data_IF_847739155597
#
_entry.id   IF_847739155597
#
_cell.length_a   1.000
_cell.length_b   1.000
_cell.length_c   1.000
_cell.angle_alpha   90.00
_cell.angle_beta   90.00
_cell.angle_gamma   90.00
#
_symmetry.space_group_name_H-M   'P 1'
#
loop_
_entity.id
_entity.type
_entity.pdbx_description
1 polymer ?
#
# COMPACT_ATOMS: atom_id res chain seq x y z
N UNK A 1 -33.62 -5.21 -1.26
CA UNK A 1 -32.37 -5.05 -1.71
C UNK A 1 -31.04 -4.96 -1.67
N UNK A 2 -30.86 -4.42 -0.02
CA UNK A 2 -29.75 -3.68 0.34
C UNK A 2 -28.60 -5.05 0.90
N UNK A 3 -30.07 -5.62 1.50
CA UNK A 3 -29.37 -7.25 2.44
C UNK A 3 -28.97 -8.31 0.88
N UNK A 4 -29.96 -8.32 0.10
CA UNK A 4 -29.49 -9.05 -0.98
C UNK A 4 -27.65 -8.70 -1.50
N UNK A 5 -27.83 -7.86 -1.72
CA UNK A 5 -26.63 -7.40 -2.33
C UNK A 5 -25.19 -7.86 -1.51
N UNK A 6 -25.67 -7.88 -0.07
CA UNK A 6 -24.31 -8.48 1.11
C UNK A 6 -24.39 -10.26 0.65
N UNK A 7 -25.44 -10.47 0.56
CA UNK A 7 -24.99 -12.01 0.27
C UNK A 7 -24.88 -12.91 -1.09
N UNK A 8 -25.44 -11.78 -2.30
CA UNK A 8 -24.46 -12.17 -3.59
C UNK A 8 -23.21 -11.62 -3.29
N UNK A 9 -22.70 -10.90 -2.75
CA UNK A 9 -21.32 -10.50 -2.23
C UNK A 9 -20.32 -11.26 -2.10
N UNK A 10 -20.96 -12.46 -0.87
CA UNK A 10 -20.71 -13.17 0.11
C UNK A 10 -20.66 -14.35 -1.22
N UNK A 11 -21.15 -14.32 -1.67
CA UNK A 11 -21.29 -15.86 -2.41
C UNK A 11 -20.50 -15.97 -3.43
N UNK A 12 -20.13 -14.46 -4.31
CA UNK A 12 -18.88 -13.97 -5.49
C UNK A 12 -17.52 -13.71 -4.67
N UNK A 13 -17.30 -13.75 -3.04
CA UNK A 13 -16.43 -13.80 -2.80
C UNK A 13 -15.84 -15.70 -3.02
N UNK A 14 -16.64 -15.90 -2.09
CA UNK A 14 -16.53 -17.52 -1.99
C UNK A 14 -15.62 -17.98 -3.18
N UNK A 15 -16.61 -18.04 -4.41
CA UNK A 15 -16.18 -17.97 -5.94
C UNK A 15 -14.90 -17.20 -6.32
N UNK A 16 -14.48 -16.67 -5.63
CA UNK A 16 -13.12 -15.65 -6.18
C UNK A 16 -12.14 -16.40 -5.48
N UNK A 17 -12.51 -16.67 -4.19
CA UNK A 17 -10.82 -16.81 -3.81
C UNK A 17 -10.46 -18.32 -2.85
N UNK A 18 -12.00 -19.39 -2.98
CA UNK A 18 -11.90 -20.45 -2.57
C UNK A 18 -11.01 -21.46 -2.90
N UNK A 19 -9.90 -21.36 -1.73
CA UNK A 19 -8.84 -22.62 -3.06
C UNK A 19 -8.05 -22.07 -4.00
N UNK A 20 -8.23 -20.44 -4.41
CA UNK A 20 -7.90 -20.06 -5.56
C UNK A 20 -6.28 -18.93 -5.07
N UNK A 21 -5.06 -18.74 -5.63
CA UNK A 21 -4.32 -17.88 -5.53
C UNK A 21 -4.78 -16.52 -5.93
N UNK A 22 -3.77 -15.78 -5.75
CA UNK A 22 -4.48 -14.17 -6.18
C UNK A 22 -3.98 -13.90 -7.78
N UNK A 23 -4.36 -13.16 -8.08
CA UNK A 23 -4.58 -13.22 -9.72
C UNK A 23 -6.13 -12.06 -10.17
N UNK A 24 -6.70 -12.07 -10.97
CA UNK A 24 -7.85 -11.76 -11.79
C UNK A 24 -8.80 -11.22 -10.35
N UNK A 25 -9.10 -12.41 -9.93
CA UNK A 25 -10.18 -12.84 -8.57
C UNK A 25 -10.35 -11.32 -7.53
N UNK A 26 -9.00 -10.55 -7.33
CA UNK A 26 -8.59 -9.38 -6.56
C UNK A 26 -9.12 -8.22 -7.40
N UNK A 27 -8.79 -7.92 -8.57
CA UNK A 27 -9.65 -7.13 -9.23
C UNK A 27 -10.98 -7.13 -9.21
N UNK A 28 -11.88 -8.08 -9.58
CA UNK A 28 -12.88 -8.81 -9.91
C UNK A 28 -13.76 -8.47 -8.05
N UNK A 29 -12.84 -8.66 -6.92
CA UNK A 29 -13.19 -8.57 -5.68
C UNK A 29 -13.37 -6.59 -5.94
N UNK A 30 -12.45 -5.90 -6.26
CA UNK A 30 -12.73 -4.04 -6.35
C UNK A 30 -13.57 -3.63 -6.84
N UNK A 31 -14.17 -4.15 -7.88
CA UNK A 31 -15.18 -4.10 -8.19
C UNK A 31 -16.22 -4.84 -7.57
N UNK A 32 -16.48 -5.65 -7.01
CA UNK A 32 -17.49 -5.72 -6.30
C UNK A 32 -18.02 -4.78 -5.02
N UNK A 33 -16.39 -4.94 -4.39
CA UNK A 33 -16.45 -3.51 -3.00
C UNK A 33 -17.44 -2.87 -3.83
N UNK A 34 -16.72 -2.00 -4.81
CA UNK A 34 -17.37 -0.93 -5.61
C UNK A 34 -18.56 -0.62 -5.15
N UNK A 35 -19.02 -1.63 -5.88
CA UNK A 35 -20.45 -2.05 -6.34
C UNK A 35 -21.41 -1.65 -5.20
N UNK A 36 -21.10 -2.47 -3.82
CA UNK A 36 -21.40 -2.54 -2.81
C UNK A 36 -21.63 -1.36 -1.76
N UNK A 37 -20.24 -0.71 -1.59
CA UNK A 37 -19.70 0.59 -1.71
C UNK A 37 -21.10 1.99 -1.95
N UNK A 38 -21.07 1.80 -2.94
CA UNK A 38 -21.99 2.90 -4.08
C UNK A 38 -23.60 2.57 -4.03
N UNK A 39 -23.66 1.18 -3.97
CA UNK A 39 -25.16 1.27 -3.72
C UNK A 39 -25.40 1.76 -1.89
N UNK A 40 -24.98 1.47 -1.32
CA UNK A 40 -25.05 1.77 0.09
C UNK A 40 -24.74 3.08 0.45
N UNK A 41 -23.95 3.64 0.06
CA UNK A 41 -23.33 5.43 -0.06
C UNK A 41 -23.62 6.40 -0.81
N UNK A 42 -24.25 6.08 -1.88
CA UNK A 42 -24.44 6.81 -3.07
C UNK A 42 -24.43 8.14 -2.99
N UNK A 43 -24.69 9.08 -2.09
CA UNK A 43 -24.42 10.57 -1.46
C UNK A 43 -22.97 10.61 -1.54
N UNK A 44 -22.39 10.17 -0.75
CA UNK A 44 -21.01 9.68 -1.33
C UNK A 44 -20.36 9.80 -1.84
N UNK A 45 -20.58 9.45 -3.08
CA UNK A 45 -19.96 9.45 -4.20
C UNK A 45 -20.61 10.02 -5.32
N UNK A 46 -21.27 11.07 -5.09
CA UNK A 46 -20.71 12.45 -5.89
C UNK A 46 -19.95 13.12 -5.39
N UNK A 47 -19.06 13.00 -4.11
CA UNK A 47 -17.77 13.38 -3.77
C UNK A 47 -16.32 13.36 -4.96
N UNK A 48 -15.86 14.53 -5.80
CA UNK A 48 -15.23 14.16 -6.53
C UNK A 48 -13.40 13.18 -5.78
N UNK A 49 -13.45 13.53 -4.66
CA UNK A 49 -12.17 13.00 -3.71
C UNK A 49 -12.90 11.29 -3.90
N UNK A 50 -14.25 11.14 -3.61
CA UNK A 50 -13.93 9.53 -2.69
C UNK A 50 -13.81 8.83 -4.92
N UNK A 51 -14.62 9.76 -5.56
CA UNK A 51 -14.44 9.01 -7.19
C UNK A 51 -12.97 9.09 -7.16
N UNK A 52 -11.86 9.57 -6.74
CA UNK A 52 -10.20 9.74 -6.91
C UNK A 52 -9.99 8.15 -6.40
N UNK A 53 -10.47 8.47 -5.06
CA UNK A 53 -9.80 7.12 -4.20
C UNK A 53 -10.05 5.62 -4.67
N UNK A 54 -11.67 6.12 -5.34
CA UNK A 54 -12.46 4.56 -5.98
C UNK A 54 -11.35 4.24 -7.09
N UNK A 55 -10.98 4.94 -8.28
CA UNK A 55 -10.72 4.86 -9.37
C UNK A 55 -8.81 4.51 -8.47
N UNK A 56 -8.31 5.18 -7.77
CA UNK A 56 -7.25 4.53 -7.32
C UNK A 56 -7.38 2.98 -6.81
N UNK A 57 -8.21 2.48 -6.09
CA UNK A 57 -8.69 1.55 -5.50
C UNK A 57 -8.41 0.26 -6.78
N UNK A 58 -9.40 0.67 -7.78
CA UNK A 58 -9.63 0.14 -8.74
C UNK A 58 -8.33 -0.37 -9.93
N UNK A 59 -7.36 0.90 -9.78
CA UNK A 59 -5.91 0.82 -10.43
C UNK A 59 -5.20 0.08 -9.98
N UNK A 60 -5.25 -0.10 -8.32
CA UNK A 60 -4.37 -0.77 -7.52
C UNK A 60 -4.76 -2.45 -7.89
N UNK A 61 -6.14 -2.76 -7.96
CA UNK A 61 -6.49 -4.53 -8.20
C UNK A 61 -6.11 -4.54 -9.80
N UNK A 62 -5.97 -3.86 -10.97
CA UNK A 62 -5.97 -4.01 -12.32
C UNK A 62 -4.20 -4.18 -12.47
N UNK A 63 -3.50 -3.01 -11.23
CA UNK A 63 -1.86 -3.76 -11.27
C UNK A 63 -1.56 -5.30 -11.09
N UNK A 64 -2.66 -5.64 -9.89
CA UNK A 64 -1.71 -7.09 -9.36
C UNK A 64 -2.28 -8.22 -10.72
N UNK A 65 -3.56 -7.81 -11.32
CA UNK A 65 -3.87 -8.53 -12.64
C UNK A 65 -2.74 -8.68 -13.46
N UNK A 66 -1.75 -7.57 -14.05
CA UNK A 66 -0.98 -7.13 -14.86
C UNK A 66 0.04 -7.80 -14.03
N UNK A 67 0.26 -7.75 -13.39
CA UNK A 67 2.06 -8.01 -12.47
C UNK A 67 2.62 -8.43 -11.35
N UNK A 68 1.26 -9.10 -10.61
CA UNK A 68 0.97 -9.96 -9.70
C UNK A 68 2.36 -9.98 -8.63
N UNK A 69 2.21 -8.32 -8.38
CA UNK A 69 3.61 -8.43 -7.33
C UNK A 69 3.21 -8.04 -5.76
N UNK A 70 3.93 -8.26 -4.73
CA UNK A 70 3.37 -7.67 -3.87
C UNK A 70 3.30 -6.68 -2.82
N UNK A 71 3.93 -5.62 -3.74
CA UNK A 71 4.08 -3.77 -3.46
C UNK A 71 2.51 -3.87 -4.35
N UNK A 72 1.62 -4.18 -5.38
CA UNK A 72 0.36 -4.39 -6.19
C UNK A 72 -0.85 -4.45 -4.76
N UNK A 73 -0.60 -6.01 -4.88
CA UNK A 73 -1.31 -6.58 -3.66
C UNK A 73 -1.02 -5.63 -2.20
N UNK A 74 -0.07 -4.89 -1.45
CA UNK A 74 -0.27 -4.18 -0.22
C UNK A 74 -0.76 -2.77 -0.84
N UNK A 75 -0.93 -2.14 -1.64
CA UNK A 75 -1.21 -1.15 -2.50
C UNK A 75 -2.82 -1.01 -2.47
N UNK A 76 -2.90 -2.50 -3.09
CA UNK A 76 -4.63 -2.21 -2.90
C UNK A 76 -4.95 -2.76 -1.45
N UNK A 77 -4.57 -3.47 -0.55
CA UNK A 77 -5.55 -3.18 0.60
C UNK A 77 -5.18 -1.50 1.49
N UNK A 78 -3.74 -1.14 1.00
CA UNK A 78 -4.05 0.30 1.99
C UNK A 78 -5.28 0.71 1.20
N UNK A 79 -5.18 0.96 -0.14
CA UNK A 79 -6.28 1.52 -0.90
C UNK A 79 -7.66 1.40 -0.46
N UNK A 80 -8.01 0.14 -0.46
CA UNK A 80 -9.23 -0.77 0.26
C UNK A 80 -9.67 0.13 1.52
N UNK A 81 -8.51 0.03 2.84
CA UNK A 81 -8.33 0.47 3.66
C UNK A 81 -8.58 2.25 4.07
N UNK A 82 -8.33 2.64 3.10
CA UNK A 82 -8.33 4.15 2.96
C UNK A 82 -9.96 4.73 2.37
N UNK A 83 -10.56 3.99 1.16
CA UNK A 83 -11.80 4.39 0.48
C UNK A 83 -12.66 3.93 1.69
N UNK A 84 -12.41 2.72 2.49
CA UNK A 84 -13.49 2.63 3.22
C UNK A 84 -13.29 3.32 4.22
N UNK A 85 -12.06 4.08 5.45
CA UNK A 85 -12.43 5.07 6.15
C UNK A 85 -12.51 6.68 5.65
N UNK A 86 -12.66 6.70 4.00
CA UNK A 86 -13.07 8.04 3.62
C UNK A 86 -14.28 8.16 3.91
N UNK A 87 -15.12 6.96 3.30
CA UNK A 87 -16.55 6.64 3.39
C UNK A 87 -17.04 6.60 4.73
N UNK A 88 -16.70 6.49 5.61
CA UNK A 88 -16.57 6.97 7.18
C UNK A 88 -16.60 8.53 7.69
N UNK A 89 -16.16 9.02 7.17
CA UNK A 89 -15.36 10.79 7.65
C UNK A 89 -14.74 11.04 6.43
N UNK A 90 -15.25 11.95 5.41
CA UNK A 90 -14.97 12.51 4.14
C UNK A 90 -13.30 13.69 4.31
N UNK A 91 -13.63 14.37 5.57
CA UNK A 91 -12.76 15.64 6.27
C UNK A 91 -11.39 14.93 7.13
N UNK A 92 -11.68 13.65 7.40
CA UNK A 92 -10.40 13.14 8.15
C UNK A 92 -9.19 12.31 7.41
N UNK A 93 -7.91 12.99 8.12
CA UNK A 93 -6.56 12.80 7.53
C UNK A 93 -6.36 11.43 6.89
N UNK A 94 -5.57 11.04 5.91
CA UNK A 94 -5.17 9.51 5.37
C UNK A 94 -5.04 8.47 6.55
N UNK A 95 -4.55 8.77 7.65
CA UNK A 95 -3.98 7.67 8.45
C UNK A 95 -5.06 7.13 9.29
N UNK A 96 -5.86 8.35 9.56
CA UNK A 96 -7.17 8.09 10.35
C UNK A 96 -8.40 7.14 9.28
N UNK A 97 -8.18 7.75 7.98
CA UNK A 97 -8.76 6.62 7.38
C UNK A 97 -8.26 5.51 7.27
N UNK A 98 -7.23 5.10 7.18
CA UNK A 98 -6.10 3.49 7.31
C UNK A 98 -7.00 3.01 8.53
N UNK A 99 -6.86 3.64 9.71
CA UNK A 99 -8.01 3.33 11.34
C UNK A 99 -9.02 2.59 10.80
N UNK A 100 -10.10 4.08 10.50
CA UNK A 100 -11.57 3.35 10.42
C UNK A 100 -11.80 2.49 9.44
N UNK A 101 -10.88 2.56 7.87
CA UNK A 101 -10.99 1.61 7.42
C UNK A 101 -10.82 0.23 7.50
N UNK A 102 -9.49 -0.02 8.52
CA UNK A 102 -9.15 -1.43 9.21
C UNK A 102 -9.88 -1.98 10.02
N UNK A 103 -10.36 -0.92 10.97
CA UNK A 103 -11.52 -1.40 11.65
C UNK A 103 -13.19 -1.35 11.60
N UNK A 104 -13.60 -0.66 10.53
CA UNK A 104 -14.22 -0.87 10.11
C UNK A 104 -14.59 -2.25 9.35
N UNK A 105 -14.00 -2.82 8.77
CA UNK A 105 -13.14 -4.10 7.75
C UNK A 105 -13.52 -5.27 9.02
N UNK A 106 -12.82 -5.30 10.24
CA UNK A 106 -12.70 -6.02 11.24
C UNK A 106 -14.11 -6.18 12.15
N UNK A 107 -14.80 -5.12 12.16
CA UNK A 107 -15.66 -4.46 13.55
C UNK A 107 -16.65 -3.87 13.58
N UNK A 108 -16.78 -3.67 12.08
CA UNK A 108 -18.05 -2.41 11.63
C UNK A 108 -19.24 -3.08 12.01
N UNK A 109 -19.50 -4.27 11.91
CA UNK A 109 -20.64 -4.71 12.35
C UNK A 109 -21.15 -4.95 13.87
N UNK A 110 -19.97 -5.39 14.47
CA UNK A 110 -20.09 -4.98 15.99
C UNK A 110 -20.63 -4.11 16.62
N UNK A 111 -19.26 -2.65 16.07
CA UNK A 111 -19.31 -1.67 16.62
C UNK A 111 -21.02 -1.17 16.25
N UNK A 112 -21.94 -1.02 15.23
CA UNK A 112 -23.20 0.08 15.01
C UNK A 112 -24.17 -1.36 15.39
N UNK A 113 -24.12 -2.52 16.10
CA UNK A 113 -24.79 -3.63 16.93
C UNK A 113 -24.85 -3.18 18.35
N UNK A 114 -23.50 -3.00 19.02
CA UNK A 114 -23.25 -2.85 19.95
C UNK A 114 -22.90 -1.91 20.94
N UNK A 115 -22.15 -0.49 19.91
CA UNK A 115 -22.23 0.96 20.65
C UNK A 115 -23.48 1.56 21.23
N UNK A 116 -23.26 1.76 22.49
CA UNK A 116 -24.35 2.21 23.35
C UNK A 116 -24.02 3.79 22.91
N UNK A 117 -24.51 4.24 21.78
CA UNK A 117 -24.32 5.40 21.50
C UNK A 117 -25.93 6.85 22.33
N UNK A 118 -24.92 7.14 23.26
CA UNK A 118 -25.84 7.96 24.00
C UNK A 118 -26.41 9.15 23.39
N UNK A 119 -26.28 9.06 22.32
CA UNK A 119 -26.61 10.68 21.59
C UNK A 119 -28.03 10.57 20.40
N UNK A 120 -28.14 9.31 20.13
CA UNK A 120 -29.08 9.12 19.21
C UNK A 120 -30.26 8.33 19.20
N UNK A 121 -30.86 7.97 20.18
CA UNK A 121 -32.28 7.15 19.86
C UNK A 121 -33.21 8.33 19.68
N UNK A 122 -33.16 7.36 18.40
CA UNK A 122 -34.28 7.47 17.65
C UNK A 122 -34.39 6.13 17.19
N UNK A 123 -35.11 5.20 18.59
CA UNK A 123 -34.84 3.87 18.16
C UNK A 123 -36.76 3.50 17.24
N UNK A 124 -35.84 3.65 15.68
CA UNK A 124 -37.03 3.35 14.41
C UNK A 124 -37.07 1.37 14.93
N UNK A 125 -38.56 1.11 15.21
CA UNK A 125 -38.44 -0.41 16.23
C UNK A 125 -37.58 -1.45 15.12
N UNK A 126 -36.74 -1.94 15.81
CA UNK A 126 -36.39 -3.29 15.22
C UNK A 126 -37.57 -4.20 14.49
N UNK A 127 -38.09 -4.36 13.47
CA UNK A 127 -38.60 -5.51 12.40
C UNK A 127 -37.31 -6.09 12.81
N UNK A 128 -37.89 -7.18 13.53
CA UNK A 128 -37.44 -8.71 13.88
C UNK A 128 -37.38 -9.17 12.89
N UNK A 129 -36.21 -9.25 12.01
CA UNK A 129 -36.15 -10.04 10.53
C UNK A 129 -36.49 -11.61 10.99
N UNK A 130 -38.06 -12.09 11.16
CA UNK A 130 -37.98 -13.45 11.32
C UNK A 130 -36.99 -14.71 10.47
N UNK A 131 -36.20 -14.88 10.81
CA UNK A 131 -35.10 -15.65 10.45
C UNK A 131 -35.64 -16.98 9.65
N UNK A 132 -36.75 -17.40 10.53
CA UNK A 132 -37.10 -18.57 10.58
C UNK A 132 -38.53 -18.56 9.41
N UNK A 133 -39.25 -17.24 8.68
CA UNK A 133 -39.75 -16.93 7.85
C UNK A 133 -38.99 -16.84 6.61
N UNK A 134 -37.79 -16.33 6.99
CA UNK A 134 -36.59 -15.76 5.46
C UNK A 134 -36.45 -17.39 5.58
N UNK A 135 -35.79 -18.18 6.21
CA UNK A 135 -35.95 -19.56 5.93
C UNK A 135 -36.83 -20.47 4.91
N UNK A 136 -37.92 -20.65 5.82
CA UNK A 136 -39.12 -21.18 5.23
C UNK A 136 -39.76 -20.63 3.74
N UNK A 137 -39.13 -19.05 3.71
CA UNK A 137 -39.54 -18.73 1.68
C UNK A 137 -38.29 -19.44 0.93
N UNK A 138 -37.59 -19.06 1.39
CA UNK A 138 -35.96 -20.07 0.34
C UNK A 138 -36.32 -21.10 0.40
N UNK A 139 -36.64 -21.77 1.70
CA UNK A 139 -36.07 -23.22 1.59
C UNK A 139 -37.20 -24.11 1.31
N UNK A 140 -38.72 -24.02 1.33
CA UNK A 140 -39.39 -24.80 0.62
C UNK A 140 -39.67 -24.50 -0.14
N UNK A 141 -39.39 -23.34 -1.09
CA UNK A 141 -39.66 -23.83 -2.56
C UNK A 141 -38.40 -23.95 -3.89
N UNK A 142 -36.86 -24.02 -2.78
CA UNK A 142 -35.91 -24.54 -3.37
C UNK A 142 -35.99 -26.15 -2.70
N UNK A 143 -36.68 -26.84 -2.11
CA UNK A 143 -36.72 -28.14 -2.12
C UNK A 143 -37.83 -28.55 -3.12
N UNK A 144 -39.22 -27.67 -2.97
CA UNK A 144 -39.88 -27.91 -4.34
C UNK A 144 -39.15 -27.86 -5.54
N UNK A 145 -38.54 -27.08 -6.25
CA UNK A 145 -37.88 -26.96 -7.40
C UNK A 145 -36.98 -28.30 -7.32
N UNK A 146 -36.18 -28.43 -6.44
CA UNK A 146 -35.23 -29.85 -6.17
C UNK A 146 -35.62 -30.94 -6.93
N UNK A 147 -37.00 -31.32 -6.22
CA UNK A 147 -37.77 -32.62 -6.35
C UNK A 147 -38.37 -32.09 -8.24
N UNK A 148 -38.77 -31.05 -8.26
CA UNK A 148 -39.11 -31.21 -9.95
C UNK A 148 -38.17 -31.32 -10.75
N UNK A 149 -36.95 -30.48 -10.38
CA UNK A 149 -36.14 -31.18 -11.26
C UNK A 149 -35.30 -32.46 -11.51
N UNK A 150 -35.60 -33.32 -10.50
CA UNK A 150 -35.06 -34.72 -10.11
C UNK A 150 -36.34 -35.58 -10.89
N UNK A 151 -38.07 -35.16 -11.14
CA UNK A 151 -38.61 -34.86 -12.17
C UNK A 151 -38.57 -35.31 -13.08
N UNK A 152 -38.05 -34.41 -13.61
CA UNK A 152 -37.87 -34.04 -15.01
C UNK A 152 -36.36 -34.92 -15.66
N UNK A 153 -35.36 -34.17 -14.53
CA UNK A 153 -34.62 -35.49 -15.24
C UNK A 153 -35.08 -36.90 -15.37
N UNK A 154 -35.63 -37.53 -14.88
CA UNK A 154 -36.33 -38.79 -14.81
C UNK A 154 -37.39 -38.45 -16.33
N UNK A 155 -37.98 -37.75 -15.92
CA UNK A 155 -38.87 -37.51 -17.47
C UNK A 155 -38.23 -37.27 -18.90
N UNK A 156 -37.04 -36.42 -19.02
CA UNK A 156 -36.72 -36.03 -20.23
C UNK A 156 -35.14 -36.10 -19.84
N UNK A 157 -34.78 -37.38 -21.28
CA UNK A 157 -33.07 -37.39 -21.67
C UNK A 157 -32.14 -36.10 -21.70
N UNK A 158 -32.56 -35.25 -22.78
CA UNK A 158 -32.06 -34.08 -23.05
C UNK A 158 -31.84 -33.51 -21.66
N UNK A 159 -32.78 -32.99 -21.09
CA UNK A 159 -32.92 -32.39 -19.17
C UNK A 159 -31.84 -33.07 -18.45
N UNK A 160 -31.78 -34.59 -18.72
CA UNK A 160 -30.58 -35.14 -17.58
C UNK A 160 -29.48 -34.47 -18.25
N UNK A 161 -29.34 -34.80 -19.30
CA UNK A 161 -27.80 -34.58 -20.04
C UNK A 161 -27.35 -33.15 -19.59
N UNK A 162 -28.16 -32.26 -19.26
CA UNK A 162 -27.83 -30.67 -19.07
C UNK A 162 -27.53 -30.68 -17.33
N UNK A 163 -28.59 -31.44 -16.44
CA UNK A 163 -28.37 -31.40 -15.30
C UNK A 163 -26.82 -31.92 -14.47
N UNK A 164 -26.71 -33.34 -15.29
CA UNK A 164 -25.72 -34.10 -15.38
C UNK A 164 -24.31 -33.15 -15.52
N UNK A 165 -24.40 -32.26 -16.16
CA UNK A 165 -23.16 -31.85 -16.54
C UNK A 165 -22.68 -30.05 -15.67
N UNK A 166 -24.32 -29.93 -14.96
CA UNK A 166 -23.97 -29.35 -13.62
C UNK A 166 -22.59 -29.91 -12.44
N UNK A 167 -21.78 -29.65 -11.93
CA UNK A 167 -21.06 -30.08 -10.93
C UNK A 167 -20.99 -28.56 -9.76
N UNK A 168 -21.79 -28.85 -8.77
CA UNK A 168 -21.85 -28.15 -7.27
C UNK A 168 -21.03 -29.27 -6.93
N UNK A 169 -20.01 -29.76 -6.67
CA UNK A 169 -19.23 -30.63 -6.17
C UNK A 169 -18.43 -29.15 -5.33
N UNK A 170 -17.73 -28.44 -5.84
CA UNK A 170 -17.37 -27.29 -5.09
C UNK A 170 -17.98 -26.15 -4.03
N UNK A 171 -19.32 -26.85 -3.90
CA UNK A 171 -20.12 -26.62 -2.54
C UNK A 171 -19.57 -27.14 -1.34
N UNK A 172 -18.66 -26.86 -0.73
CA UNK A 172 -18.61 -27.69 0.77
C UNK A 172 -18.78 -27.00 1.63
N UNK A 173 -18.29 -27.74 2.87
CA UNK A 173 -18.73 -26.79 4.28
C UNK A 173 -17.29 -25.76 4.70
N UNK A 174 -16.16 -25.63 3.96
CA UNK A 174 -15.62 -25.26 4.22
C UNK A 174 -15.90 -23.59 3.10
N UNK A 175 -16.05 -23.89 2.10
CA UNK A 175 -16.76 -23.05 0.94
C UNK A 175 -18.14 -22.32 1.57
N UNK A 176 -19.04 -22.78 2.11
CA UNK A 176 -19.60 -22.21 2.71
C UNK A 176 -19.45 -20.83 4.28
N UNK A 177 -18.77 -21.88 4.83
CA UNK A 177 -18.22 -21.22 5.97
C UNK A 177 -17.21 -20.04 5.24
N UNK A 178 -16.65 -20.23 4.23
CA UNK A 178 -15.68 -18.67 3.36
C UNK A 178 -16.73 -17.84 2.99
N UNK A 179 -17.74 -18.27 2.44
CA UNK A 179 -18.94 -17.63 2.21
C UNK A 179 -19.29 -16.96 3.25
N UNK A 180 -19.85 -17.62 4.28
CA UNK A 180 -19.61 -16.84 5.68
C UNK A 180 -18.72 -15.71 6.32
N UNK A 181 -17.67 -15.84 5.83
CA UNK A 181 -16.54 -14.77 6.01
C UNK A 181 -16.29 -13.27 4.92
N UNK A 182 -17.07 -13.85 4.01
CA UNK A 182 -17.50 -12.96 3.29
C UNK A 182 -18.60 -12.24 3.00
N UNK A 183 -19.73 -12.59 3.73
CA UNK A 183 -20.98 -11.72 4.47
C UNK A 183 -20.49 -11.30 5.56
N UNK A 184 -19.80 -11.42 6.26
CA UNK A 184 -18.86 -10.75 7.71
C UNK A 184 -18.15 -9.83 6.84
N UNK A 185 -17.52 -9.61 6.23
CA UNK A 185 -16.88 -9.02 5.43
C UNK A 185 -17.51 -7.49 5.03
N UNK A 186 -18.71 -8.27 3.84
CA UNK A 186 -19.53 -6.68 3.54
C UNK A 186 -20.35 -6.47 4.30
N UNK A 187 -21.14 -7.28 5.69
CA UNK A 187 -21.50 -6.96 6.35
C UNK A 187 -21.15 -5.65 7.37
N UNK A 188 -19.64 -5.96 7.53
CA UNK A 188 -18.70 -5.35 8.02
C UNK A 188 -18.75 -3.43 7.16
N UNK A 189 -18.21 -4.05 5.84
CA UNK A 189 -18.07 -2.25 5.41
C UNK A 189 -19.41 -1.61 4.70
N UNK A 190 -20.32 -2.23 4.63
CA UNK A 190 -21.15 -1.73 3.94
C UNK A 190 -21.42 0.01 4.28
N UNK A 191 -21.46 -0.38 5.71
CA UNK A 191 -21.52 0.84 6.27
C UNK A 191 -20.85 1.42 7.10
N UNK A 192 -19.62 2.02 6.50
CA UNK A 192 -18.38 2.31 7.46
C UNK A 192 -18.48 3.31 8.38
N UNK A 193 -17.73 2.63 9.60
CA UNK A 193 -18.07 3.57 11.67
C UNK A 193 -16.81 4.39 11.39
N UNK A 194 -17.07 4.87 11.99
CA UNK A 194 -15.55 5.96 13.13
C UNK A 194 -15.65 5.53 14.02
N UNK A 195 -13.79 5.63 14.06
CA UNK A 195 -13.29 5.07 15.66
C UNK A 195 -12.81 6.43 16.04
N UNK A 196 -13.68 6.40 17.81
CA UNK A 196 -13.81 7.67 18.08
C UNK A 196 -12.84 7.33 19.39
N UNK A 197 -12.05 8.12 20.13
CA UNK A 197 -12.36 9.64 19.88
C UNK A 197 -11.24 9.98 18.83
N UNK A 198 -10.48 9.23 18.06
CA UNK A 198 -9.42 9.42 17.31
C UNK A 198 -9.94 10.24 16.01
N UNK A 199 -10.98 10.19 15.55
CA UNK A 199 -11.33 10.85 14.28
C UNK A 199 -11.83 12.38 14.87
N UNK A 200 -12.67 12.36 16.00
CA UNK A 200 -13.05 13.86 16.76
C UNK A 200 -11.98 14.22 16.51
N UNK A 201 -11.02 13.79 17.69
CA UNK A 201 -9.66 14.45 17.97
C UNK A 201 -8.79 14.99 16.30
N UNK A 202 -8.90 14.62 15.50
CA UNK A 202 -7.98 14.93 13.75
C UNK A 202 -9.04 15.85 13.24
N UNK A 203 -10.10 15.97 13.35
CA UNK A 203 -11.38 17.13 13.33
C UNK A 203 -10.81 18.50 13.69
N UNK A 204 -10.73 18.28 15.24
CA UNK A 204 -10.96 18.83 15.67
C UNK A 204 -9.04 19.76 15.65
N UNK A 205 -8.61 19.28 15.41
CA UNK A 205 -6.86 19.60 15.51
C UNK A 205 -6.53 20.40 14.21
N UNK A 206 -6.27 21.57 14.33
CA UNK A 206 -5.64 22.41 13.11
C UNK A 206 -4.17 21.74 12.97
N UNK A 207 -4.07 22.83 11.70
CA UNK A 207 -2.31 22.52 11.37
C UNK A 207 -1.38 23.72 11.52
N UNK A 208 -1.76 24.83 12.79
CA UNK A 208 -0.96 25.50 13.39
C UNK A 208 -0.46 25.82 14.46
N UNK A 209 0.35 26.39 14.96
CA UNK A 209 1.04 25.83 16.31
C UNK A 209 0.00 27.08 16.84
N UNK A 210 -0.36 26.87 18.21
CA UNK A 210 -0.71 28.55 19.01
C UNK A 210 0.54 28.11 20.18
N UNK A 211 0.33 29.76 21.31
CA UNK A 211 0.99 29.69 22.16
C UNK A 211 0.82 28.98 23.28
N UNK A 212 1.24 28.41 24.01
CA UNK A 212 0.87 27.74 24.93
C UNK A 212 0.71 28.85 26.64
N UNK A 213 -0.15 28.46 27.17
CA UNK A 213 -0.30 29.27 28.55
C UNK A 213 0.61 29.63 29.37
N UNK A 214 1.77 28.08 29.51
CA UNK A 214 2.94 28.19 29.48
C UNK A 214 3.83 28.85 29.07
N UNK A 215 4.07 30.08 28.67
CA UNK A 215 4.98 30.68 27.62
C UNK A 215 5.71 31.48 28.62
N UNK A 216 7.36 31.31 28.85
CA UNK A 216 8.04 31.66 29.91
C UNK A 216 9.59 32.38 28.74
N UNK A 217 9.78 33.18 28.64
CA UNK A 217 10.52 33.67 27.48
C UNK A 217 12.02 33.65 28.76
N UNK A 218 12.28 33.30 29.83
CA UNK A 218 13.71 32.93 30.37
C UNK A 218 13.84 31.51 30.09
N UNK A 219 13.05 30.50 29.93
CA UNK A 219 13.06 29.92 29.71
C UNK A 219 13.36 29.32 28.59
N UNK A 220 12.30 30.05 27.40
CA UNK A 220 12.42 29.64 25.84
C UNK A 220 14.13 30.15 25.26
N UNK A 221 14.59 31.73 26.19
CA UNK A 221 16.42 31.61 26.18
C UNK A 221 16.92 30.74 26.31
N UNK A 222 16.97 30.11 27.11
CA UNK A 222 17.59 28.65 27.72
C UNK A 222 17.75 27.76 26.62
N UNK A 223 16.53 27.20 26.08
CA UNK A 223 16.30 26.50 24.94
C UNK A 223 16.82 27.03 23.64
N UNK A 224 16.45 28.33 23.19
CA UNK A 224 17.24 29.03 21.83
C UNK A 224 18.46 28.63 22.22
N UNK A 225 19.31 28.85 23.54
CA UNK A 225 20.75 29.14 23.55
C UNK A 225 21.28 27.49 23.04
N UNK A 226 19.99 26.56 23.60
CA UNK A 226 20.88 25.14 23.93
C UNK A 226 20.95 24.69 22.29
N UNK A 227 19.65 24.63 21.34
CA UNK A 227 18.90 24.88 19.96
C UNK A 227 20.04 25.54 19.16
N UNK A 228 20.61 26.55 19.39
CA UNK A 228 21.64 27.33 18.10
C UNK A 228 22.82 26.81 18.52
N UNK A 229 23.58 26.42 19.81
CA UNK A 229 25.10 26.07 19.96
C UNK A 229 24.39 23.86 19.28
N UNK A 230 23.53 23.58 19.37
CA UNK A 230 23.25 22.10 19.00
C UNK A 230 23.20 21.74 17.56
N UNK A 231 22.31 22.86 16.91
CA UNK A 231 22.45 22.80 15.88
C UNK A 231 24.08 23.12 14.67
N UNK A 232 24.29 24.45 15.47
CA UNK A 232 25.50 25.30 14.63
C UNK A 232 26.59 23.72 14.85
N UNK A 233 26.63 23.24 16.13
CA UNK A 233 27.74 21.89 16.03
C UNK A 233 27.41 20.88 15.10
N UNK A 234 25.78 20.36 14.96
CA UNK A 234 25.20 19.08 13.77
C UNK A 234 25.66 19.96 12.29
N UNK A 235 25.26 21.38 12.36
CA UNK A 235 26.33 21.84 10.89
C UNK A 235 27.70 21.87 10.66
N UNK A 236 28.64 21.84 11.60
CA UNK A 236 29.71 21.91 11.54
C UNK A 236 29.83 20.72 10.81
N UNK A 237 29.71 19.73 11.94
CA UNK A 237 29.93 18.07 11.52
C UNK A 237 29.34 17.62 10.21
N UNK A 238 28.58 17.95 9.72
CA UNK A 238 27.46 17.80 8.50
C UNK A 238 28.74 18.28 7.19
N UNK A 239 28.86 19.05 7.47
CA UNK A 239 29.72 20.35 6.87
C UNK A 239 31.29 18.91 6.18
N UNK A 240 31.81 19.03 7.70
CA UNK A 240 32.72 18.28 7.49
C UNK A 240 32.67 16.63 7.03
N UNK A 241 31.62 15.97 7.29
CA UNK A 241 31.28 15.00 6.55
C UNK A 241 30.94 15.14 5.20
N UNK A 242 30.11 16.12 4.62
CA UNK A 242 30.03 16.32 3.13
C UNK A 242 31.32 16.33 2.42
N UNK A 243 32.27 17.45 2.95
CA UNK A 243 33.50 17.33 2.88
C UNK A 243 34.34 16.21 2.16
N UNK A 244 34.57 15.24 3.32
CA UNK A 244 35.02 13.69 3.25
C UNK A 244 34.14 13.10 1.90
N UNK A 245 32.91 13.30 2.27
CA UNK A 245 31.85 12.06 1.37
C UNK A 245 32.10 12.37 0.04
N UNK A 246 32.13 14.20 -0.41
CA UNK A 246 32.35 14.39 -1.67
C UNK A 246 33.70 14.19 -2.37
N UNK A 247 34.82 14.18 -1.80
CA UNK A 247 36.40 14.14 -2.09
C UNK A 247 36.54 12.83 -2.16
N UNK A 248 35.62 12.35 -1.40
CA UNK A 248 35.83 10.55 -1.31
C UNK A 248 35.57 9.66 -2.80
N UNK A 249 34.19 10.27 -3.23
CA UNK A 249 33.33 10.12 -4.09
C UNK A 249 34.32 10.79 -5.87
N UNK A 250 34.89 11.86 -5.71
CA UNK A 250 35.43 12.22 -6.96
C UNK A 250 36.71 11.86 -6.79
N UNK A 251 37.66 11.65 -6.09
CA UNK A 251 38.61 11.03 -6.28
C UNK A 251 38.85 9.39 -6.29
N UNK A 252 38.11 8.82 -5.47
CA UNK A 252 37.74 7.18 -5.73
C UNK A 252 37.18 6.72 -7.41
N UNK A 253 37.57 7.17 -8.36
CA UNK A 253 36.75 6.80 -9.86
C UNK A 253 37.56 4.90 -9.89
N UNK A 254 38.72 5.02 -9.20
CA UNK A 254 39.37 3.79 -9.85
C UNK A 254 39.21 2.26 -8.93
N UNK A 255 38.23 2.27 -7.78
CA UNK A 255 38.32 1.74 -6.69
C UNK A 255 37.62 0.43 -7.39
N UNK A 256 37.57 -0.70 -7.68
CA UNK A 256 37.18 -1.76 -7.95
C UNK A 256 35.66 -2.56 -6.77
N UNK A 257 34.70 -2.25 -7.43
CA UNK A 257 34.20 -4.14 -7.21
C UNK A 257 33.64 -4.94 -5.95
N UNK A 258 34.84 -4.98 -5.47
CA UNK A 258 35.06 -5.60 -4.48
C UNK A 258 34.53 -4.74 -2.35
N UNK A 259 35.53 -4.28 -2.87
CA UNK A 259 35.90 -2.95 -1.45
C UNK A 259 34.79 -2.00 -1.29
N UNK A 260 33.73 -1.74 -2.54
CA UNK A 260 32.67 -0.73 -2.56
C UNK A 260 31.65 -1.50 -1.97
N UNK A 261 31.85 -3.29 -1.63
CA UNK A 261 29.87 -3.99 -1.64
C UNK A 261 30.09 -4.00 0.03
N UNK A 262 30.68 -3.92 1.17
CA UNK A 262 30.52 -4.24 2.25
C UNK A 262 30.29 -2.91 2.93
N UNK A 263 31.38 -2.25 2.54
CA UNK A 263 31.91 -0.64 2.76
C UNK A 263 30.81 0.13 2.64
N UNK A 264 29.76 0.34 1.20
CA UNK A 264 28.89 1.01 1.13
C UNK A 264 27.28 0.92 1.60
N UNK A 265 27.19 -0.73 1.67
CA UNK A 265 26.05 -1.28 2.24
C UNK A 265 25.98 -0.71 3.88
N UNK A 266 26.66 -1.04 4.53
CA UNK A 266 26.58 -0.24 6.05
C UNK A 266 26.42 1.10 6.26
N UNK A 267 27.42 1.70 4.90
CA UNK A 267 27.55 3.41 4.88
C UNK A 267 26.37 3.79 4.71
N UNK A 268 25.09 3.51 3.45
CA UNK A 268 23.85 3.84 2.88
C UNK A 268 23.16 3.72 4.08
N UNK A 269 22.95 2.76 4.43
CA UNK A 269 21.97 2.44 5.72
C UNK A 269 22.09 3.43 6.81
N UNK A 270 23.44 3.52 7.36
CA UNK A 270 23.64 4.54 9.00
C UNK A 270 23.60 5.91 8.23
N UNK A 271 23.68 6.08 6.88
CA UNK A 271 23.01 7.99 6.52
C UNK A 271 22.16 7.96 6.22
N UNK A 272 21.17 7.48 6.04
CA UNK A 272 19.71 7.46 5.92
C UNK A 272 18.86 7.16 7.35
N UNK A 273 19.18 6.26 8.06
CA UNK A 273 19.10 6.76 9.66
C UNK A 273 19.45 7.86 10.09
N UNK A 274 20.72 8.25 9.69
CA UNK A 274 21.14 9.85 9.91
C UNK A 274 19.77 11.22 9.63
N UNK A 275 19.40 10.66 8.44
CA UNK A 275 18.49 12.08 8.27
C UNK A 275 17.09 11.83 9.09
N UNK A 276 16.40 10.46 9.39
CA UNK A 276 15.47 10.20 9.92
C UNK A 276 15.93 11.15 11.49
N UNK A 277 16.91 10.85 11.98
CA UNK A 277 17.27 11.71 13.49
C UNK A 277 17.56 12.65 12.89
N UNK A 278 17.87 13.34 12.16
CA UNK A 278 17.64 15.25 12.36
C UNK A 278 16.54 15.50 12.11
N UNK A 279 15.77 14.66 11.02
CA UNK A 279 14.34 15.10 11.25
C UNK A 279 13.75 15.06 12.70
N UNK A 280 13.65 13.99 13.66
CA UNK A 280 13.46 14.14 15.23
C UNK A 280 14.22 15.26 15.75
N UNK A 281 14.99 15.20 15.83
CA UNK A 281 15.67 16.65 16.58
C UNK A 281 15.06 17.69 15.80
N UNK A 282 14.83 18.03 14.91
CA UNK A 282 14.38 19.50 14.13
C UNK A 282 13.00 19.60 14.68
N UNK A 283 12.50 18.28 14.78
CA UNK A 283 10.79 18.46 15.53
C UNK A 283 10.75 18.92 16.78
N UNK A 284 11.81 18.10 17.66
CA UNK A 284 11.84 17.95 19.24
C UNK A 284 12.21 19.92 19.20
N UNK A 285 13.08 20.82 18.88
CA UNK A 285 13.73 21.62 18.77
C UNK A 285 12.95 22.35 18.42
N UNK A 286 11.66 22.30 17.50
CA UNK A 286 10.75 23.03 16.94
C UNK A 286 9.15 22.66 17.67
N UNK A 287 9.36 21.75 18.52
CA UNK A 287 7.88 21.16 19.07
C UNK A 287 6.85 22.43 19.43
N UNK A 288 6.69 23.45 19.93
CA UNK A 288 6.23 24.45 20.51
C UNK A 288 6.66 25.71 21.16
N UNK A 289 6.87 26.79 22.00
CA UNK A 289 6.76 28.23 22.18
C UNK A 289 7.54 28.47 21.25
N UNK A 290 8.75 27.72 21.11
CA UNK A 290 10.45 28.51 20.62
C UNK A 290 9.74 29.30 19.06
N UNK A 291 8.81 28.51 18.39
CA UNK A 291 8.48 29.34 17.32
C UNK A 291 8.08 30.48 17.53
N UNK A 292 7.59 30.72 18.49
CA UNK A 292 7.32 32.50 18.79
C UNK A 292 7.99 33.14 19.65
N UNK A 293 9.28 32.65 19.99
CA UNK A 293 10.22 33.23 20.96
C UNK A 293 10.77 34.48 19.80
N UNK A 294 11.00 35.66 20.08
CA UNK A 294 11.40 37.13 18.88
C UNK A 294 12.79 36.52 18.52
N UNK A 295 13.89 36.21 19.34
CA UNK A 295 15.29 35.99 19.17
C UNK A 295 15.53 35.23 18.69
N UNK A 296 14.47 34.09 17.76
CA UNK A 296 14.85 32.57 17.49
C UNK A 296 15.49 32.78 15.91
N UNK A 297 15.70 33.68 15.44
CA UNK A 297 15.53 33.86 14.21
C UNK A 297 17.01 33.24 13.70
N UNK A 298 17.95 33.06 14.58
CA UNK A 298 19.39 32.64 14.48
C UNK A 298 19.10 31.61 14.39
N UNK A 299 18.56 30.51 15.34
CA UNK A 299 17.93 29.15 15.44
C UNK A 299 17.42 28.52 13.86
N UNK A 300 16.15 29.58 13.44
CA UNK A 300 15.68 29.24 12.29
C UNK A 300 16.51 29.26 10.84
N UNK A 301 17.49 30.23 11.11
CA UNK A 301 18.44 29.96 9.84
C UNK A 301 19.61 29.22 9.99
N UNK A 302 19.54 28.24 11.03
CA UNK A 302 20.76 27.32 11.15
C UNK A 302 20.11 26.23 11.04
N UNK A 303 18.62 25.92 11.83
CA UNK A 303 17.73 24.67 11.15
C UNK A 303 17.54 24.72 9.53
N UNK A 304 17.26 25.95 8.49
CA UNK A 304 17.63 26.12 7.26
C UNK A 304 18.41 25.34 6.58
N UNK A 305 19.92 25.90 6.96
CA UNK A 305 21.04 25.29 6.76
C UNK A 305 21.35 23.92 6.52
N UNK A 306 21.14 23.73 7.89
CA UNK A 306 21.11 22.03 8.41
C UNK A 306 20.42 20.95 7.36
N UNK A 307 18.47 21.43 7.26
CA UNK A 307 17.86 21.18 6.46
C UNK A 307 18.53 21.16 4.75
N UNK A 308 19.38 22.12 4.12
CA UNK A 308 19.77 22.06 3.34
C UNK A 308 20.94 21.18 2.81
N UNK A 309 21.76 21.16 3.93
CA UNK A 309 22.83 20.23 3.67
C UNK A 309 22.63 19.25 3.68
N UNK A 310 21.62 18.58 4.79
CA UNK A 310 20.79 17.01 4.71
C UNK A 310 20.00 16.85 3.39
N UNK A 311 19.67 17.43 2.59
CA UNK A 311 19.16 17.82 0.94
C UNK A 311 20.10 17.05 0.34
N UNK A 312 21.94 18.32 0.17
CA UNK A 312 22.88 17.60 -0.68
C UNK A 312 23.69 16.14 0.06
N UNK A 313 23.60 15.85 1.27
CA UNK A 313 23.40 14.56 1.53
C UNK A 313 22.76 13.29 1.11
N UNK A 314 21.44 13.53 1.11
CA UNK A 314 20.73 12.65 0.05
C UNK A 314 21.44 12.62 -1.71
N UNK A 315 21.05 13.91 -2.26
CA UNK A 315 21.98 13.58 -3.27
C UNK A 315 23.10 12.77 -3.43
N UNK A 316 24.28 13.39 -2.47
CA UNK A 316 25.38 12.36 -2.24
C UNK A 316 25.36 10.69 -1.91
N UNK A 317 24.29 10.72 -1.44
CA UNK A 317 23.49 9.24 -1.25
C UNK A 317 23.03 8.21 -2.98
N UNK A 318 22.28 9.15 -3.44
CA UNK A 318 21.79 9.07 -4.84
C UNK A 318 22.97 8.96 -5.51
N UNK A 319 23.50 9.26 -5.31
CA UNK A 319 24.97 9.55 -6.49
C UNK A 319 25.72 8.16 -6.56
N UNK A 320 26.11 8.00 -4.99
CA UNK A 320 26.39 6.27 -4.69
C UNK A 320 25.43 5.07 -4.86
N UNK A 321 24.68 5.27 -4.80
CA UNK A 321 23.79 4.43 -5.09
C UNK A 321 23.77 3.98 -6.51
N UNK A 322 23.30 5.04 -7.42
CA UNK A 322 23.48 4.96 -8.75
C UNK A 322 25.01 4.71 -9.28
N UNK A 323 25.85 4.72 -9.12
CA UNK A 323 27.54 4.18 -8.79
C UNK A 323 27.54 3.01 -8.73
N UNK A 324 26.60 2.72 -7.79
CA UNK A 324 26.44 1.27 -7.10
C UNK A 324 25.24 0.04 -8.45
N UNK A 325 24.26 1.03 -8.65
CA UNK A 325 23.46 0.22 -9.89
C UNK A 325 23.83 0.16 -11.58
N UNK A 326 24.90 1.04 -11.53
CA UNK A 326 25.80 0.96 -12.66
C UNK A 326 26.04 -0.41 -12.79
N UNK A 327 27.43 -0.73 -11.29
CA UNK A 327 28.20 -1.11 -11.50
C UNK A 327 27.74 -2.90 -11.37
N UNK A 328 26.84 -3.02 -10.20
CA UNK A 328 26.10 -4.28 -10.04
C UNK A 328 24.69 -4.83 -10.46
N UNK A 329 24.16 -3.81 -10.87
CA UNK A 329 23.00 -4.09 -11.62
C UNK A 329 21.47 -2.93 -10.76
N UNK A 330 20.65 -3.27 -11.38
CA UNK A 330 19.86 -2.69 -10.25
C UNK A 330 18.71 -4.05 -9.37
N UNK A 331 18.22 -3.82 -8.21
CA UNK A 331 17.96 -4.56 -7.22
C UNK A 331 16.64 -3.82 -6.44
N UNK A 332 15.65 -4.51 -5.55
CA UNK A 332 14.64 -3.77 -5.12
C UNK A 332 15.41 -3.07 -3.93
N UNK A 333 16.50 -3.59 -3.12
CA UNK A 333 16.99 -2.70 -1.96
C UNK A 333 17.64 -1.62 -2.83
N UNK A 334 18.33 -1.32 -3.56
CA UNK A 334 18.65 -0.49 -4.68
C UNK A 334 17.78 0.52 -4.89
N UNK A 335 16.28 0.05 -5.65
CA UNK A 335 15.27 0.80 -6.02
C UNK A 335 14.64 1.63 -4.85
N UNK A 336 14.33 0.70 -3.44
CA UNK A 336 13.96 1.06 -2.05
C UNK A 336 14.94 2.31 -1.62
N UNK A 337 15.90 2.21 -1.90
CA UNK A 337 16.90 3.41 -1.09
C UNK A 337 16.30 4.54 -2.12
N UNK A 338 16.63 4.37 -4.00
CA UNK A 338 16.03 5.55 -4.52
C UNK A 338 14.57 6.33 -3.82
N UNK A 339 13.56 5.42 -3.43
CA UNK A 339 12.46 5.50 -3.03
C UNK A 339 12.40 6.15 -1.56
N UNK A 340 13.20 6.04 -0.80
CA UNK A 340 13.31 6.44 0.69
C UNK A 340 13.65 7.87 0.38
N UNK A 341 14.65 7.95 -0.69
CA UNK A 341 15.42 9.50 -0.71
C UNK A 341 14.71 10.49 -1.16
N UNK A 342 13.52 10.24 -2.24
CA UNK A 342 12.28 11.10 -2.25
C UNK A 342 11.67 11.00 -1.76
N UNK A 343 11.09 10.06 -0.29
CA UNK A 343 10.56 10.22 0.52
C UNK A 343 10.72 11.57 1.88
N UNK A 344 12.09 11.02 1.96
CA UNK A 344 12.99 11.91 2.56
C UNK A 344 12.99 13.10 2.53
N UNK A 345 13.27 13.58 1.40
CA UNK A 345 13.50 14.75 0.52
C UNK A 345 12.04 15.41 1.11
N UNK A 346 11.16 14.91 0.92
CA UNK A 346 9.71 15.66 1.37
C UNK A 346 9.84 15.34 2.33
N UNK A 347 9.75 14.88 3.45
CA UNK A 347 9.92 14.72 4.74
C UNK A 347 10.33 16.27 5.32
N UNK A 348 11.69 17.13 4.60
CA UNK A 348 12.93 17.84 4.67
C UNK A 348 12.11 18.66 4.02
N UNK A 349 11.72 19.32 2.94
CA UNK A 349 11.16 20.22 2.63
C UNK A 349 9.99 20.27 3.38
N UNK A 350 8.62 19.81 3.76
CA UNK A 350 7.47 19.84 4.88
C UNK A 350 8.12 20.08 6.30
N UNK A 351 9.02 19.18 6.65
CA UNK A 351 10.15 19.94 7.83
C UNK A 351 10.08 22.01 7.63
N UNK A 352 10.70 21.87 6.62
CA UNK A 352 10.88 23.18 6.37
C UNK A 352 9.99 24.17 6.54
N UNK A 353 8.63 23.61 5.90
CA UNK A 353 7.61 24.52 5.25
C UNK A 353 6.79 24.71 7.15
N UNK A 354 6.96 23.50 7.83
CA UNK A 354 6.25 23.58 9.14
C UNK A 354 7.06 24.63 10.31
N UNK A 355 8.73 24.54 10.11
CA UNK A 355 8.95 25.92 10.68
C UNK A 355 9.25 27.39 10.42
N UNK A 356 9.24 27.56 8.82
CA UNK A 356 8.79 28.74 8.82
C UNK A 356 7.54 29.49 8.69
N UNK A 357 6.04 28.41 8.40
CA UNK A 357 4.62 28.58 8.75
C UNK A 357 4.07 28.49 9.92
N UNK A 358 5.16 27.67 10.95
CA UNK A 358 5.02 27.71 12.04
C UNK A 358 3.48 27.14 12.55
N UNK A 359 3.85 25.50 11.68
CA UNK A 359 2.87 24.46 11.57
C UNK A 359 2.95 23.57 12.98
N UNK A 360 1.87 22.62 13.59
CA UNK A 360 2.49 21.65 14.29
C UNK A 360 2.58 20.23 13.68
N UNK A 361 2.41 19.40 14.46
CA UNK A 361 3.11 17.99 14.41
C UNK A 361 2.26 17.47 12.89
N UNK A 362 0.62 17.56 13.35
CA UNK A 362 -0.36 17.22 12.62
C UNK A 362 -0.16 17.41 11.40
N UNK A 363 -0.13 18.86 11.16
CA UNK A 363 0.12 18.88 9.26
C UNK A 363 1.16 17.88 8.88
N UNK A 364 2.38 18.07 9.37
CA UNK A 364 3.68 17.27 8.60
C UNK A 364 3.07 15.76 8.48
N UNK A 365 2.56 15.03 9.51
CA UNK A 365 2.38 14.24 9.84
C UNK A 365 1.38 13.20 8.12
N UNK A 366 0.08 14.38 8.39
CA UNK A 366 -1.01 14.59 7.51
C UNK A 366 -0.09 14.66 5.83
N UNK A 367 0.40 15.64 5.27
CA UNK A 367 0.96 15.59 4.70
C UNK A 367 2.11 14.47 3.92
N UNK A 368 2.93 13.86 4.61
CA UNK A 368 4.06 13.12 4.97
C UNK A 368 3.22 11.46 4.41
N UNK A 369 2.25 10.96 5.10
CA UNK A 369 1.16 10.14 4.70
C UNK A 369 0.95 10.24 3.80
N UNK A 370 0.10 11.40 3.37
CA UNK A 370 -0.53 11.35 2.00
C UNK A 370 0.97 11.46 0.34
N UNK A 371 1.78 11.68 0.58
CA UNK A 371 3.45 11.94 -0.21
C UNK A 371 3.38 10.43 -0.37
N UNK A 372 3.47 9.32 0.95
CA UNK A 372 3.75 7.98 1.13
C UNK A 372 2.43 7.32 0.64
N UNK A 373 1.60 7.64 0.69
CA UNK A 373 0.29 6.83 -0.08
C UNK A 373 0.33 7.03 -1.61
N UNK A 374 0.45 8.61 -2.10
CA UNK A 374 1.02 8.28 -3.64
C UNK A 374 1.86 7.61 -4.52
N UNK A 375 3.43 7.42 -3.44
CA UNK A 375 4.39 6.63 -3.93
C UNK A 375 4.34 5.45 -4.04
N UNK A 376 2.89 4.95 -3.02
CA UNK A 376 2.69 3.17 -2.82
C UNK A 376 1.95 3.35 -4.19
N UNK A 377 1.11 4.01 -4.42
CA UNK A 377 -0.02 3.77 -5.68
C UNK A 377 0.88 3.35 -6.39
N UNK A 378 1.87 4.74 -7.11
CA UNK A 378 2.46 4.72 -7.98
C UNK A 378 3.67 3.74 -8.50
N UNK A 379 4.23 3.04 -7.17
CA UNK A 379 4.88 1.91 -7.25
C UNK A 379 4.52 0.65 -7.53
N UNK A 380 3.43 0.52 -7.29
CA UNK A 380 2.15 -0.42 -7.19
C UNK A 380 1.78 -0.67 -9.08
N UNK A 381 1.89 0.45 -9.51
CA UNK A 381 1.53 0.27 -11.63
C UNK A 381 2.95 0.01 -12.06
N UNK A 382 4.25 -0.46 -11.22
CA UNK A 382 5.46 -0.39 -12.44
C UNK A 382 5.85 -2.31 -12.40
N UNK A 383 6.32 -2.82 -13.30
CA UNK A 383 6.52 -3.80 -12.83
C UNK A 383 8.27 -3.92 -12.57
N UNK A 384 8.51 -3.88 -11.92
CA UNK A 384 9.86 -3.84 -11.03
C UNK A 384 10.43 -4.75 -11.65
N UNK A 385 10.41 -6.21 -11.51
CA UNK A 385 11.01 -7.46 -11.79
C UNK A 385 11.39 -7.37 -13.39
N UNK A 386 10.55 -6.82 -14.00
CA UNK A 386 10.45 -6.51 -15.78
C UNK A 386 11.64 -5.91 -16.03
N UNK A 387 11.57 -4.47 -15.16
CA UNK A 387 12.30 -3.69 -15.08
C UNK A 387 14.25 -3.53 -14.78
N UNK A 388 13.49 -4.26 -13.31
CA UNK A 388 14.80 -4.78 -12.88
C UNK A 388 15.90 -5.94 -13.48
N UNK A 389 14.87 -6.55 -14.39
CA UNK A 389 15.84 -7.45 -15.27
C UNK A 389 16.38 -6.90 -16.69
N UNK A 390 15.44 -6.01 -17.27
CA UNK A 390 15.19 -5.21 -18.37
C UNK A 390 16.89 -4.39 -18.11
N UNK A 391 17.05 -3.75 -17.00
CA UNK A 391 18.09 -2.78 -16.83
C UNK A 391 19.22 -3.84 -16.34
N UNK A 392 19.52 -4.76 -16.21
CA UNK A 392 20.52 -5.56 -15.43
C UNK A 392 21.34 -5.84 -17.00
N UNK A 393 20.41 -6.55 -17.66
CA UNK A 393 20.73 -7.40 -18.86
C UNK A 393 21.52 -6.19 -19.79
N UNK A 394 20.98 -5.12 -20.12
CA UNK A 394 21.14 -4.02 -21.02
C UNK A 394 22.11 -3.07 -20.50
N UNK A 395 22.62 -2.60 -19.06
CA UNK A 395 23.40 -1.28 -18.49
C UNK A 395 24.08 -2.36 -17.58
N UNK A 396 23.97 -2.96 -16.95
CA UNK A 396 24.79 -3.42 -16.10
C UNK A 396 26.12 -3.50 -16.13
N UNK A 397 27.19 -3.33 -15.45
CA UNK A 397 28.53 -4.15 -16.13
C UNK A 397 28.52 -5.26 -15.79
N UNK A 398 28.12 -5.48 -14.14
CA UNK A 398 28.38 -6.71 -13.52
C UNK A 398 26.56 -7.18 -13.33
N UNK A 399 26.04 -8.40 -13.51
CA UNK A 399 24.95 -8.07 -12.49
C UNK A 399 24.92 -10.03 -11.93
N UNK A 400 23.90 -9.85 -10.90
CA UNK A 400 24.17 -10.71 -10.14
C UNK A 400 22.72 -12.22 -10.91
N UNK A 401 23.36 -12.83 -11.48
CA UNK A 401 22.21 -13.57 -12.46
C UNK A 401 21.58 -14.70 -10.95
N UNK A 402 21.95 -14.70 -10.43
CA UNK A 402 20.82 -15.98 -9.28
C UNK A 402 20.01 -14.83 -8.64
N UNK A 403 20.08 -13.59 -8.48
CA UNK A 403 18.94 -12.60 -7.85
C UNK A 403 18.21 -12.65 -9.17
N UNK A 404 18.66 -12.79 -10.41
CA UNK A 404 17.52 -12.00 -11.21
C UNK A 404 16.54 -13.36 -11.22
N UNK A 405 17.28 -14.78 -11.38
CA UNK A 405 16.66 -15.93 -11.83
C UNK A 405 15.27 -16.17 -10.23
N UNK A 406 15.94 -15.27 -8.93
CA UNK A 406 14.72 -15.63 -7.88
C UNK A 406 14.01 -14.17 -7.75
N UNK A 407 14.01 -13.60 -8.65
CA UNK A 407 12.35 -12.47 -8.64
C UNK A 407 11.36 -13.51 -8.91
N UNK A 408 10.07 -12.59 -8.57
CA UNK A 408 9.22 -13.35 -9.10
C UNK A 408 8.88 -13.80 -10.38
N UNK A 409 7.87 -14.35 -10.97
CA UNK A 409 7.62 -15.18 -11.95
C UNK A 409 7.10 -13.88 -13.12
N UNK A 410 7.22 -12.34 -12.80
CA UNK A 410 6.66 -11.05 -14.14
C UNK A 410 8.30 -11.22 -14.91
N UNK A 411 9.49 -11.69 -14.20
CA UNK A 411 10.52 -11.69 -15.15
C UNK A 411 10.70 -12.60 -16.22
N UNK A 412 9.85 -13.47 -15.96
CA UNK A 412 10.38 -15.30 -16.60
C UNK A 412 10.45 -15.04 -18.04
N UNK A 413 9.28 -14.03 -19.02
CA UNK A 413 9.38 -14.25 -20.20
C UNK A 413 10.70 -13.49 -20.84
N UNK A 414 10.65 -12.48 -20.10
CA UNK A 414 11.78 -11.58 -20.37
C UNK A 414 13.32 -12.39 -20.18
N UNK A 415 13.51 -13.44 -19.62
CA UNK A 415 14.40 -14.46 -19.42
C UNK A 415 14.70 -15.04 -20.41
N UNK A 416 13.21 -15.87 -20.61
CA UNK A 416 13.68 -16.96 -21.59
C UNK A 416 13.92 -15.80 -23.15
N UNK A 417 13.59 -14.88 -23.55
CA UNK A 417 14.13 -14.15 -24.56
C UNK A 417 15.68 -13.71 -24.31
N UNK A 418 15.97 -13.75 -23.44
CA UNK A 418 17.85 -13.00 -22.92
C UNK A 418 18.04 -14.51 -23.44
N UNK A 419 18.00 -15.61 -23.50
CA UNK A 419 18.45 -16.93 -23.62
C UNK A 419 18.38 -16.78 -25.02
N UNK A 420 17.43 -16.12 -25.93
CA UNK A 420 18.22 -16.56 -27.27
C UNK A 420 18.58 -15.41 -28.15
N UNK A 421 18.80 -14.22 -26.80
CA UNK A 421 19.57 -13.10 -27.55
C UNK A 421 20.75 -12.54 -27.24
N UNK A 422 21.49 -14.09 -26.02
CA UNK A 422 22.54 -13.54 -25.51
C UNK A 422 23.59 -15.12 -25.20
N UNK A 423 24.55 -15.23 -25.50
CA UNK A 423 25.28 -16.30 -24.73
C UNK A 423 25.68 -16.36 -23.51
N UNK A 424 24.76 -16.89 -22.97
CA UNK A 424 24.53 -17.51 -21.55
C UNK A 424 24.55 -18.51 -21.44
N UNK A 425 26.12 -18.84 -20.28
CA UNK A 425 26.43 -20.39 -19.48
C UNK A 425 25.21 -21.00 -19.57
N UNK A 426 25.50 -22.54 -19.79
CA UNK A 426 24.93 -24.07 -19.60
C UNK A 426 23.86 -23.72 -18.34
N UNK A 427 24.28 -23.69 -17.54
CA UNK A 427 24.08 -23.64 -15.95
C UNK A 427 22.98 -22.75 -15.72
N UNK A 428 23.29 -21.47 -16.22
CA UNK A 428 22.20 -20.38 -16.37
C UNK A 428 20.81 -20.13 -17.40
N UNK A 429 21.33 -21.03 -18.40
CA UNK A 429 20.53 -21.38 -19.45
C UNK A 429 19.09 -22.63 -18.71
N UNK A 430 19.97 -23.68 -18.00
CA UNK A 430 18.84 -24.75 -17.11
C UNK A 430 18.59 -24.05 -16.55
N UNK A 431 18.35 -23.29 -15.51
CA UNK A 431 17.82 -22.44 -14.50
C UNK A 431 16.76 -21.99 -14.96
N UNK A 432 16.91 -20.91 -15.90
CA UNK A 432 15.39 -19.85 -16.73
C UNK A 432 14.92 -20.70 -17.15
N UNK A 433 15.45 -22.14 -18.02
CA UNK A 433 14.09 -22.78 -18.82
C UNK A 433 13.44 -23.85 -17.67
N UNK A 434 14.34 -24.04 -16.11
CA UNK A 434 13.35 -24.43 -15.34
C UNK A 434 12.34 -23.82 -14.70
N UNK A 435 12.97 -22.50 -14.34
CA UNK A 435 12.10 -21.18 -13.87
C UNK A 435 10.82 -21.00 -14.61
N UNK A 436 11.06 -21.39 -16.24
CA UNK A 436 10.06 -20.95 -17.39
C UNK A 436 9.01 -21.74 -17.28
N UNK A 437 9.42 -22.77 -17.20
CA UNK A 437 8.66 -24.37 -17.65
C UNK A 437 7.88 -24.37 -16.34
N UNK A 438 8.07 -23.74 -15.43
CA UNK A 438 7.66 -24.22 -13.97
C UNK A 438 6.07 -23.01 -13.87
N UNK A 439 6.97 -21.95 -14.69
CA UNK A 439 5.69 -20.82 -14.60
C UNK A 439 4.46 -21.25 -15.49
N UNK A 440 4.98 -21.51 -16.83
CA UNK A 440 4.01 -22.08 -17.98
C UNK A 440 3.47 -23.22 -17.18
N UNK A 441 3.73 -23.92 -16.72
CA UNK A 441 2.60 -24.92 -16.36
C UNK A 441 1.71 -24.22 -14.92
N UNK A 442 2.30 -23.20 -13.87
CA UNK A 442 1.41 -22.93 -13.32
C UNK A 442 0.37 -22.04 -13.96
N UNK A 443 0.79 -21.53 -15.48
CA UNK A 443 -0.34 -20.39 -16.04
C UNK A 443 -0.91 -21.19 -16.42
N UNK A 444 -0.80 -22.34 -17.10
CA UNK A 444 -1.57 -23.28 -18.05
C UNK A 444 -2.74 -24.58 -17.03
N UNK A 445 -1.98 -24.33 -15.30
CA UNK A 445 -3.35 -25.21 -14.55
C UNK A 445 -4.12 -23.86 -13.54
N UNK A 446 -3.89 -22.50 -13.82
CA UNK A 446 -4.69 -21.43 -13.47
C UNK A 446 -5.54 -22.02 -13.82
N UNK A 447 -6.89 -21.76 -12.71
CA UNK A 447 -8.26 -21.34 -12.86
C UNK A 447 -8.66 -19.93 -13.57
N UNK A 448 -9.58 -19.38 -14.08
CA UNK A 448 -10.46 -18.17 -14.38
C UNK A 448 -10.04 -16.83 -13.44
N UNK A 449 -10.09 -17.63 -12.61
CA UNK A 449 -10.16 -16.45 -11.36
C UNK A 449 -8.81 -16.15 -11.16
N UNK A 450 -7.89 -17.21 -11.54
CA UNK A 450 -6.39 -16.78 -11.01
C UNK A 450 -5.46 -16.65 -12.30
N UNK A 451 -6.34 -15.96 -12.71
CA UNK A 451 -6.01 -15.69 -14.59
C UNK A 451 -5.12 -14.27 -14.33
N UNK A 452 -3.95 -14.29 -15.04
CA UNK A 452 -2.98 -12.42 -14.51
C UNK A 452 -2.95 -12.41 -16.52
N UNK A 453 -2.53 -11.39 -16.68
CA UNK A 453 -2.43 -10.68 -18.32
C UNK A 453 -1.24 -11.76 -19.03
N UNK A 454 -0.78 -12.54 -18.10
CA UNK A 454 0.66 -13.66 -18.93
C UNK A 454 0.06 -14.45 -19.07
N UNK A 455 -1.62 -15.02 -18.47
CA UNK A 455 -2.08 -16.17 -18.84
C UNK A 455 -2.42 -15.99 -20.99
N UNK A 456 -2.37 -14.59 -20.79
CA UNK A 456 -3.26 -14.45 -22.39
C UNK A 456 -2.08 -14.39 -23.84
N UNK A 457 -1.12 -14.16 -23.08
CA UNK A 457 0.27 -14.33 -24.23
C UNK A 457 0.11 -15.84 -24.45
N UNK A 458 0.22 -16.85 -23.61
CA UNK A 458 -0.08 -18.56 -23.83
C UNK A 458 -0.70 -18.97 -24.78
N UNK A 459 -2.13 -18.09 -24.60
CA UNK A 459 -3.07 -18.32 -25.87
C UNK A 459 -2.93 -17.67 -27.77
N UNK A 460 -1.98 -16.77 -27.64
CA UNK A 460 -1.44 -16.17 -28.56
C UNK A 460 -0.36 -16.75 -29.69
N UNK A 461 -0.18 -18.03 -28.86
CA UNK A 461 1.05 -19.52 -29.81
C UNK A 461 0.13 -20.81 -29.73
#
# INVERSE_FOLDING_TARGET
MKKLLLFIGAFLFSTLFYGKSIGLNLFLFSIITLVVLVANNRDHFKNKQTILYSSLYLITGLSVFFHDSLVAVIANFVAFFTLIGLLSEHKSSIFINWLNGLYTTIAGLFHRNFSINETTQKVEPKKDVDYLHLFKIIFIPAIIVIIFIALYQNGNPLFSNIIDKIDLGFINIQWLLFAGLGYYLFSNIHKPVEVEPATSIDLKTGNSLSKTDSFSIPNLKKENQLGVILISLLNALIILFLITDITFIVTNEEIRGSVFSEQVHSGIDALIASIVIAIIILLYVFRGDINFYKENKTLKRLAFTWIILNIILILSIATKNGQYIYYFGLTYKRIGVLVYLTLAITGLITTLLKIDQVKNIWYLIRLNTKAAFIVLIISSTVNWDYHITNYNFNYAKSMDFKYLINLSNNNTFLLKEQVIKKDLGKDSIREINKKYNKYVYELRTNSWQELQYDNLKLEIK
#
